data_IF_294515515895
#
_entry.id   IF_294515515895
#
_cell.length_a   1.000
_cell.length_b   1.000
_cell.length_c   1.000
_cell.angle_alpha   90.00
_cell.angle_beta   90.00
_cell.angle_gamma   90.00
#
_symmetry.space_group_name_H-M   'P 1'
#
loop_
_entity.id
_entity.type
_entity.pdbx_description
1 polymer ?
#
# COMPACT_ATOMS: atom_id res chain seq x y z
N UNK A 1 -21.09 -13.51 -18.24
CA UNK A 1 -20.12 -13.09 -17.51
C UNK A 1 -21.11 -13.05 -15.86
N UNK A 2 -21.95 -12.48 -15.37
CA UNK A 2 -22.74 -12.64 -13.87
C UNK A 2 -23.05 -13.79 -13.60
N UNK A 3 -23.01 -14.70 -14.27
CA UNK A 3 -23.48 -16.09 -13.96
C UNK A 3 -21.80 -16.89 -13.16
N UNK A 4 -20.91 -16.67 -14.60
CA UNK A 4 -19.48 -17.22 -13.67
C UNK A 4 -18.86 -16.28 -12.36
N UNK A 5 -19.22 -14.91 -12.40
CA UNK A 5 -19.27 -13.79 -11.19
C UNK A 5 -19.50 -14.65 -9.92
N UNK A 6 -20.52 -14.53 -10.20
CA UNK A 6 -21.35 -15.08 -8.67
C UNK A 6 -21.23 -16.35 -8.30
N UNK A 7 -20.97 -17.23 -9.31
CA UNK A 7 -20.71 -18.59 -9.48
C UNK A 7 -19.54 -18.72 -8.33
N UNK A 8 -18.87 -18.01 -8.68
CA UNK A 8 -16.90 -18.26 -8.45
C UNK A 8 -16.73 -17.50 -7.09
N UNK A 9 -17.44 -16.06 -6.80
CA UNK A 9 -17.75 -15.47 -5.93
C UNK A 9 -18.35 -16.56 -4.45
N UNK A 10 -19.16 -17.47 -5.26
CA UNK A 10 -19.68 -18.22 -3.87
C UNK A 10 -18.90 -19.27 -3.57
N UNK A 11 -18.16 -19.87 -4.22
CA UNK A 11 -16.87 -21.11 -4.27
C UNK A 11 -16.08 -20.48 -3.31
N UNK A 12 -14.94 -19.36 -3.86
CA UNK A 12 -14.10 -19.04 -3.49
C UNK A 12 -14.17 -18.14 -2.06
N UNK A 13 -15.21 -17.55 -1.54
CA UNK A 13 -15.66 -17.02 -0.23
C UNK A 13 -14.08 -15.80 0.38
N UNK A 14 -13.71 -15.73 -0.83
CA UNK A 14 -12.66 -14.57 -0.46
C UNK A 14 -12.87 -13.36 0.40
N UNK A 15 -12.03 -13.29 1.65
CA UNK A 15 -12.37 -11.64 2.78
C UNK A 15 -12.03 -10.78 1.33
N UNK A 16 -12.78 -9.38 1.70
CA UNK A 16 -12.29 -8.24 1.39
C UNK A 16 -11.22 -8.01 2.14
N UNK A 17 -10.49 -7.09 1.57
CA UNK A 17 -9.55 -5.89 2.44
C UNK A 17 -9.92 -5.34 3.80
N UNK A 18 -11.23 -4.72 3.38
CA UNK A 18 -11.85 -3.77 4.72
C UNK A 18 -12.47 -5.06 5.56
N UNK A 19 -12.66 -6.00 5.40
CA UNK A 19 -12.92 -7.46 6.50
C UNK A 19 -14.69 -7.10 6.46
N UNK A 20 -15.36 -6.56 5.21
CA UNK A 20 -16.85 -6.72 5.32
C UNK A 20 -17.53 -7.44 5.44
N UNK A 21 -16.92 -8.24 3.53
CA UNK A 21 -17.75 -9.54 3.42
C UNK A 21 -16.55 -10.19 2.94
N UNK A 22 -17.16 -11.64 2.78
CA UNK A 22 -16.38 -13.10 2.07
C UNK A 22 -16.95 -13.06 0.65
N UNK A 23 -16.72 -12.19 0.09
CA UNK A 23 -16.78 -12.33 -1.42
C UNK A 23 -16.55 -11.11 -2.23
N UNK A 24 -14.62 -11.09 -2.13
CA UNK A 24 -14.06 -10.50 -2.74
C UNK A 24 -13.88 -10.67 -4.53
N UNK A 25 -13.60 -11.95 -4.67
CA UNK A 25 -12.86 -12.14 -5.82
C UNK A 25 -14.31 -13.37 -6.66
N UNK A 26 -14.29 -12.85 -8.09
CA UNK A 26 -13.23 -11.74 -8.50
C UNK A 26 -14.18 -10.03 -8.59
N UNK A 27 -13.63 -9.17 -8.77
CA UNK A 27 -14.71 -8.07 -8.37
C UNK A 27 -15.56 -8.35 -9.87
N UNK A 28 -16.50 -8.14 -9.32
CA UNK A 28 -18.08 -7.63 -10.19
C UNK A 28 -18.01 -6.27 -11.10
N UNK A 29 -17.82 -5.07 -10.49
CA UNK A 29 -17.80 -4.13 -11.42
C UNK A 29 -16.61 -4.03 -12.12
N UNK A 30 -14.93 -4.40 -11.93
CA UNK A 30 -14.70 -4.23 -12.97
C UNK A 30 -14.75 -5.35 -14.28
N UNK A 31 -15.50 -6.43 -13.67
CA UNK A 31 -16.13 -7.49 -14.82
C UNK A 31 -17.17 -7.15 -16.10
N UNK A 32 -17.78 -5.61 -15.34
CA UNK A 32 -18.95 -5.51 -15.86
C UNK A 32 -18.47 -4.32 -16.69
N UNK A 33 -17.39 -3.44 -16.18
CA UNK A 33 -16.93 -2.27 -16.89
C UNK A 33 -15.95 -2.96 -18.19
N UNK A 34 -15.57 -3.60 -17.97
CA UNK A 34 -14.61 -4.38 -19.13
C UNK A 34 -15.21 -5.11 -20.13
N UNK A 35 -16.72 -5.64 -20.09
CA UNK A 35 -17.93 -6.11 -20.99
C UNK A 35 -18.08 -5.06 -21.13
N UNK A 36 -18.34 -3.65 -21.27
CA UNK A 36 -18.94 -2.52 -21.67
C UNK A 36 -17.91 -2.00 -22.37
N UNK A 37 -16.36 -1.88 -21.80
CA UNK A 37 -15.44 -1.46 -22.83
C UNK A 37 -14.59 -2.32 -23.57
N UNK A 38 -15.49 -3.57 -23.49
CA UNK A 38 -15.01 -4.70 -25.09
C UNK A 38 -16.18 -4.75 -26.18
N UNK A 39 -17.30 -4.61 -25.47
CA UNK A 39 -18.64 -4.30 -26.57
C UNK A 39 -18.04 -2.94 -27.33
N UNK A 40 -18.05 -1.53 -26.79
CA UNK A 40 -17.68 -0.52 -27.22
C UNK A 40 -16.47 -0.63 -28.22
N UNK A 41 -15.82 -1.25 -28.23
CA UNK A 41 -14.57 -1.58 -28.57
C UNK A 41 -14.90 -2.52 -29.90
N UNK A 42 -15.46 -3.12 -29.67
CA UNK A 42 -16.14 -3.92 -30.89
C UNK A 42 -17.12 -3.49 -31.79
N UNK A 43 -17.77 -2.77 -31.12
CA UNK A 43 -18.89 -2.25 -31.91
C UNK A 43 -18.93 -0.20 -32.55
N UNK A 44 -17.47 0.24 -32.01
CA UNK A 44 -17.11 1.57 -32.74
C UNK A 44 -15.88 1.43 -32.43
N UNK A 45 -15.08 0.85 -32.00
CA UNK A 45 -13.31 1.23 -31.70
C UNK A 45 -12.94 0.61 -33.03
N UNK A 46 -13.73 -0.95 -33.86
CA UNK A 46 -13.26 -1.57 -35.18
C UNK A 46 -13.92 -0.66 -35.94
N UNK A 47 -14.79 0.32 -36.07
CA UNK A 47 -15.90 0.37 -37.33
C UNK A 47 -15.71 1.78 -37.34
N UNK A 48 -15.66 3.05 -36.21
CA UNK A 48 -15.70 4.30 -36.77
C UNK A 48 -14.22 5.26 -36.57
N UNK A 49 -13.73 4.50 -35.06
CA UNK A 49 -12.88 5.40 -34.88
C UNK A 49 -11.86 4.82 -33.02
N UNK A 50 -10.70 4.69 -33.25
CA UNK A 50 -10.29 3.96 -32.16
C UNK A 50 -10.00 4.55 -30.86
N UNK A 51 -10.71 5.57 -30.51
CA UNK A 51 -11.16 6.59 -29.25
C UNK A 51 -11.65 6.15 -28.55
N UNK A 52 -12.76 5.39 -28.85
CA UNK A 52 -14.15 4.59 -28.46
C UNK A 52 -13.20 3.27 -27.46
N UNK A 53 -12.44 2.92 -28.39
CA UNK A 53 -11.74 1.31 -27.36
C UNK A 53 -10.57 2.39 -26.25
N UNK A 54 -9.83 3.27 -26.44
CA UNK A 54 -8.91 4.33 -25.25
C UNK A 54 -10.20 4.67 -24.59
N UNK A 55 -11.35 5.18 -25.02
CA UNK A 55 -11.99 5.71 -23.77
C UNK A 55 -13.19 4.53 -22.95
N UNK A 56 -13.52 3.58 -23.64
CA UNK A 56 -13.63 2.54 -22.71
C UNK A 56 -12.89 1.78 -22.40
N UNK A 57 -11.94 1.15 -22.80
CA UNK A 57 -10.85 0.46 -21.53
C UNK A 57 -10.40 1.26 -20.23
N UNK A 58 -10.27 2.83 -21.04
CA UNK A 58 -9.56 3.85 -19.68
C UNK A 58 -11.11 3.91 -18.83
N UNK A 59 -12.07 4.26 -18.64
CA UNK A 59 -13.17 4.34 -18.10
C UNK A 59 -13.45 2.68 -16.94
N UNK A 60 -12.98 1.28 -17.50
CA UNK A 60 -12.78 0.15 -17.14
C UNK A 60 -12.11 0.34 -16.32
N UNK A 61 -10.82 0.35 -16.76
CA UNK A 61 -9.34 0.58 -16.21
C UNK A 61 -9.43 1.83 -14.56
N UNK A 62 -10.12 2.86 -14.89
CA UNK A 62 -10.27 3.78 -13.41
C UNK A 62 -11.06 2.66 -13.16
N UNK A 63 -12.40 2.20 -12.98
CA UNK A 63 -13.03 1.58 -11.94
C UNK A 63 -12.75 0.75 -11.30
N UNK A 64 -11.81 -0.70 -11.98
CA UNK A 64 -10.82 -1.31 -11.36
C UNK A 64 -9.88 -0.59 -9.96
N UNK A 65 -9.04 0.18 -10.48
CA UNK A 65 -8.28 1.23 -9.65
C UNK A 65 -9.09 1.18 -8.76
N UNK A 66 -10.09 2.04 -8.88
CA UNK A 66 -10.98 3.02 -7.89
C UNK A 66 -11.60 1.84 -6.84
N UNK A 67 -11.79 0.54 -7.05
CA UNK A 67 -11.83 -0.73 -6.23
C UNK A 67 -10.98 -1.05 -5.50
N UNK A 68 -9.46 -0.62 -5.60
CA UNK A 68 -8.32 -1.20 -4.58
C UNK A 68 -8.24 0.24 -3.83
N UNK A 69 -8.12 1.06 -4.44
CA UNK A 69 -8.13 2.71 -3.49
C UNK A 69 -9.23 2.52 -2.39
N UNK A 70 -10.06 2.20 -2.72
CA UNK A 70 -11.61 2.02 -1.90
C UNK A 70 -11.33 0.72 -0.97
N UNK A 71 -10.57 -0.08 -0.81
CA UNK A 71 -10.12 -1.28 0.24
C UNK A 71 -11.54 -2.30 -0.10
N UNK A 72 -11.71 -2.03 -1.48
CA UNK A 72 -13.34 -3.27 -1.58
C UNK A 72 -12.74 -4.61 -2.55
N UNK A 73 -11.61 -4.03 -2.92
CA UNK A 73 -10.94 -5.70 -3.88
C UNK A 73 -9.60 -5.67 -3.70
N UNK A 74 -8.91 -7.21 -3.66
CA UNK A 74 -7.64 -6.96 -3.88
C UNK A 74 -7.24 -6.83 -5.36
N UNK A 75 -6.18 -6.55 -5.77
CA UNK A 75 -5.46 -6.30 -7.33
C UNK A 75 -5.83 -7.36 -7.86
N UNK A 76 -5.44 -9.27 -7.25
CA UNK A 76 -6.30 -9.69 -7.52
C UNK A 76 -7.48 -10.09 -8.23
N UNK A 77 -8.56 -9.66 -7.70
CA UNK A 77 -10.24 -10.13 -7.74
C UNK A 77 -9.98 -8.84 -9.03
N UNK A 78 -9.33 -7.83 -9.52
CA UNK A 78 -9.69 -6.51 -10.27
C UNK A 78 -9.76 -7.13 -11.50
N UNK A 79 -8.22 -8.15 -11.73
CA UNK A 79 -7.60 -8.45 -12.56
C UNK A 79 -8.30 -9.38 -13.43
N UNK A 80 -8.90 -10.41 -12.64
CA UNK A 80 -10.22 -11.54 -12.69
C UNK A 80 -10.71 -11.16 -13.32
N UNK A 81 -11.39 -10.04 -12.63
CA UNK A 81 -13.09 -9.48 -13.12
C UNK A 81 -12.56 -9.09 -14.05
N UNK A 82 -11.67 -8.06 -14.98
CA UNK A 82 -10.75 -7.50 -16.25
C UNK A 82 -11.07 -8.77 -17.36
N UNK A 83 -10.41 -9.60 -16.59
CA UNK A 83 -10.16 -10.60 -17.85
C UNK A 83 -11.51 -11.75 -17.92
N UNK A 84 -12.19 -12.05 -16.75
CA UNK A 84 -13.50 -12.39 -17.27
C UNK A 84 -14.40 -11.75 -18.00
N UNK A 85 -14.49 -10.65 -17.96
CA UNK A 85 -15.41 -9.30 -18.61
C UNK A 85 -14.81 -9.66 -19.91
N UNK A 86 -13.58 -9.75 -20.36
CA UNK A 86 -13.36 -9.10 -21.56
C UNK A 86 -13.96 -10.85 -22.64
N UNK A 87 -13.18 -12.01 -21.55
CA UNK A 87 -12.96 -13.30 -22.10
C UNK A 87 -15.02 -13.67 -22.46
N UNK A 88 -15.71 -13.15 -21.55
CA UNK A 88 -17.03 -13.76 -21.85
C UNK A 88 -17.84 -12.72 -23.13
N UNK A 89 -17.19 -11.75 -23.04
CA UNK A 89 -17.59 -10.86 -24.57
C UNK A 89 -17.41 -11.42 -25.28
N UNK A 90 -16.27 -11.52 -25.59
CA UNK A 90 -15.29 -12.54 -26.77
C UNK A 90 -15.54 -13.79 -26.96
N UNK A 91 -15.95 -14.56 -26.32
CA UNK A 91 -17.15 -15.82 -26.37
C UNK A 91 -18.51 -15.66 -26.99
N UNK A 92 -19.39 -14.80 -26.41
CA UNK A 92 -20.36 -14.35 -26.50
C UNK A 92 -20.42 -13.75 -28.22
N UNK A 93 -19.56 -13.10 -28.88
CA UNK A 93 -19.03 -12.70 -30.26
C UNK A 93 -19.16 -13.74 -31.01
N UNK A 94 -18.08 -14.90 -30.63
CA UNK A 94 -17.14 -16.29 -31.00
C UNK A 94 -18.58 -17.09 -31.12
N UNK A 95 -19.62 -16.97 -30.32
CA UNK A 95 -20.56 -18.05 -29.96
C UNK A 95 -22.17 -17.55 -31.28
N UNK A 96 -22.09 -16.41 -31.14
CA UNK A 96 -23.32 -15.36 -32.34
C UNK A 96 -22.24 -15.91 -33.77
N UNK A 97 -21.03 -15.40 -33.87
CA UNK A 97 -20.91 -15.76 -35.46
C UNK A 97 -20.74 -17.06 -35.75
N UNK A 98 -20.48 -18.12 -34.86
CA UNK A 98 -21.14 -19.46 -35.52
C UNK A 98 -22.33 -20.06 -35.28
N UNK A 99 -23.17 -19.42 -34.81
CA UNK A 99 -24.87 -20.00 -34.94
C UNK A 99 -25.49 -18.69 -35.69
N UNK A 100 -25.32 -17.93 -36.03
CA UNK A 100 -25.82 -16.70 -37.17
C UNK A 100 -25.03 -16.95 -38.22
N UNK A 101 -23.94 -16.50 -38.23
CA UNK A 101 -22.88 -15.96 -39.50
C UNK A 101 -22.36 -17.29 -40.54
N UNK A 102 -22.44 -18.62 -39.95
CA UNK A 102 -21.69 -19.32 -40.41
C UNK A 102 -20.29 -19.36 -40.74
N UNK A 103 -19.65 -18.75 -39.73
CA UNK A 103 -18.16 -18.05 -39.57
C UNK A 103 -17.53 -18.98 -38.80
N UNK A 104 -16.53 -19.72 -38.95
CA UNK A 104 -16.22 -20.89 -37.69
C UNK A 104 -15.42 -19.66 -36.82
N UNK A 105 -14.84 -20.42 -35.57
CA UNK A 105 -13.83 -19.78 -35.05
C UNK A 105 -12.91 -18.95 -35.43
N UNK A 106 -11.93 -19.24 -36.73
CA UNK A 106 -11.04 -19.30 -37.48
C UNK A 106 -11.30 -18.55 -38.25
N UNK A 107 -11.21 -17.10 -38.28
CA UNK A 107 -11.38 -15.85 -38.82
C UNK A 107 -9.92 -15.80 -39.15
N UNK A 108 -9.27 -16.32 -41.14
CA UNK A 108 -7.86 -16.38 -40.88
C UNK A 108 -7.74 -14.93 -41.89
N UNK A 109 -8.24 -14.04 -42.49
CA UNK A 109 -7.95 -13.15 -43.36
C UNK A 109 -7.48 -11.84 -43.10
N UNK A 110 -6.42 -11.60 -42.36
CA UNK A 110 -5.85 -10.22 -42.27
C UNK A 110 -4.50 -10.08 -42.10
N UNK A 111 -4.02 -9.79 -43.46
CA UNK A 111 -2.60 -9.42 -43.24
C UNK A 111 -1.90 -8.72 -41.90
N UNK A 112 -1.35 -9.91 -41.56
CA UNK A 112 -0.62 -9.38 -39.84
C UNK A 112 0.82 -8.34 -40.46
N UNK A 113 0.91 -7.24 -40.01
CA UNK A 113 1.59 -6.35 -40.34
C UNK A 113 1.50 -5.65 -39.27
N UNK A 114 2.54 -5.10 -38.91
CA UNK A 114 3.31 -3.92 -37.72
C UNK A 114 3.28 -2.27 -38.67
N UNK A 115 2.52 -2.19 -39.95
CA UNK A 115 2.84 -0.69 -40.20
C UNK A 115 1.92 0.41 -39.23
N UNK A 116 0.73 -0.27 -38.24
CA UNK A 116 0.44 0.73 -37.38
C UNK A 116 0.05 -0.24 -36.30
N UNK A 117 1.67 -0.11 -35.36
CA UNK A 117 1.40 -0.63 -33.83
C UNK A 117 0.77 0.21 -32.95
N UNK A 118 -0.40 0.43 -32.96
CA UNK A 118 -0.92 1.76 -32.17
C UNK A 118 -1.90 0.39 -31.08
N UNK A 119 -1.61 0.43 -30.13
CA UNK A 119 -2.50 -0.33 -28.70
C UNK A 119 -2.89 0.15 -27.92
N UNK A 120 -3.98 0.08 -27.50
CA UNK A 120 -4.04 -0.54 -25.69
C UNK A 120 -4.24 -1.94 -25.29
N UNK A 121 -3.68 -1.89 -23.75
CA UNK A 121 -3.62 -3.05 -23.28
C UNK A 121 -3.60 -3.20 -21.81
N UNK A 122 -3.65 -4.45 -20.88
CA UNK A 122 -3.43 -4.73 -19.91
C UNK A 122 -2.90 -5.61 -19.40
N UNK A 123 -1.83 -4.91 -18.39
CA UNK A 123 -0.55 -5.83 -18.38
C UNK A 123 -0.83 -6.60 -16.72
N UNK A 124 -0.17 -7.25 -16.06
CA UNK A 124 0.21 -7.67 -14.95
C UNK A 124 1.55 -8.43 -14.43
N UNK A 125 1.90 -7.91 -13.88
CA UNK A 125 3.37 -8.25 -13.41
C UNK A 125 4.17 -8.58 -11.92
N UNK A 126 5.16 -8.66 -11.52
CA UNK A 126 5.94 -8.80 -10.22
C UNK A 126 6.82 -7.59 -10.62
N UNK A 127 6.56 -6.82 -9.24
CA UNK A 127 7.69 -5.92 -8.65
C UNK A 127 8.76 -5.91 -8.05
N UNK A 128 10.27 -6.04 -8.53
CA UNK A 128 10.96 -6.59 -7.88
C UNK A 128 11.60 -4.90 -7.23
N UNK A 129 12.72 -4.74 -5.63
CA UNK A 129 12.90 -3.68 -5.23
C UNK A 129 11.69 -2.62 -4.26
N UNK A 130 12.77 -2.27 -3.87
CA UNK A 130 12.02 -1.07 -2.81
C UNK A 130 11.06 -1.43 -1.81
N UNK A 131 11.60 -3.07 -1.24
CA UNK A 131 10.98 -3.82 -0.47
C UNK A 131 11.42 -3.35 0.69
N UNK A 132 12.00 -2.99 1.48
CA UNK A 132 12.57 -2.12 2.73
C UNK A 132 12.83 -0.72 2.96
N UNK A 133 11.50 0.20 3.69
CA UNK A 133 11.48 0.76 3.92
C UNK A 133 12.03 1.54 5.42
N UNK A 134 13.62 1.66 6.09
CA UNK A 134 14.35 1.80 6.85
C UNK A 134 14.07 3.28 7.61
N UNK A 135 13.87 3.56 8.81
CA UNK A 135 14.10 4.99 9.60
C UNK A 135 14.99 4.60 10.76
N UNK A 136 15.36 5.90 10.93
CA UNK A 136 16.70 5.77 12.06
C UNK A 136 16.27 7.13 13.13
N UNK A 137 17.34 7.08 14.26
CA UNK A 137 16.89 8.13 15.07
C UNK A 137 17.06 9.85 14.15
N UNK A 138 17.79 9.81 12.86
CA UNK A 138 17.91 10.38 12.45
C UNK A 138 17.00 11.50 11.39
N UNK A 139 16.16 10.54 11.74
CA UNK A 139 14.87 10.58 10.57
C UNK A 139 13.88 11.46 11.52
N UNK A 140 14.12 11.08 12.79
CA UNK A 140 13.37 12.07 13.75
C UNK A 140 12.77 13.43 13.55
N UNK A 141 11.29 13.73 13.19
CA UNK A 141 11.29 15.10 13.67
C UNK A 141 11.04 15.94 15.15
N UNK A 142 10.89 16.98 15.26
CA UNK A 142 10.90 17.45 16.53
C UNK A 142 12.03 16.71 17.38
N UNK A 143 13.42 16.44 17.27
CA UNK A 143 14.35 16.31 18.52
C UNK A 143 14.23 16.83 19.48
N UNK A 144 14.23 18.42 19.42
CA UNK A 144 14.60 18.85 20.69
C UNK A 144 13.16 18.81 21.50
N UNK A 145 11.85 18.17 20.92
CA UNK A 145 10.80 18.37 21.84
C UNK A 145 10.95 17.10 22.66
N UNK A 146 11.89 15.65 22.19
CA UNK A 146 12.05 14.81 22.66
C UNK A 146 13.47 14.36 23.73
N UNK A 147 14.14 15.65 23.94
CA UNK A 147 15.34 16.00 24.74
C UNK A 147 16.55 15.48 23.99
N UNK A 148 16.44 15.50 23.11
CA UNK A 148 17.59 14.63 22.29
C UNK A 148 18.51 15.48 21.43
N UNK A 149 18.90 15.98 21.96
CA UNK A 149 19.77 17.16 21.65
C UNK A 149 21.37 16.10 21.09
N UNK A 150 21.19 16.43 19.82
CA UNK A 150 23.27 16.06 18.93
C UNK A 150 23.15 14.87 19.67
N UNK A 151 22.84 13.90 19.10
CA UNK A 151 23.42 12.35 18.94
C UNK A 151 24.63 12.94 17.68
N UNK A 152 26.02 13.05 18.54
CA UNK A 152 26.92 12.91 17.93
C UNK A 152 26.78 11.46 16.86
N UNK A 153 27.14 11.60 15.37
CA UNK A 153 27.42 10.65 14.83
C UNK A 153 27.01 9.03 15.52
N UNK A 154 25.95 8.50 15.98
CA UNK A 154 25.98 7.51 16.32
C UNK A 154 25.03 7.01 14.95
N UNK A 155 25.99 6.01 14.35
CA UNK A 155 25.34 5.02 13.28
C UNK A 155 24.02 4.22 13.93
N UNK A 156 23.24 4.86 13.80
CA UNK A 156 21.79 4.46 15.17
C UNK A 156 21.24 3.67 13.49
N UNK A 157 21.51 1.91 13.93
CA UNK A 157 20.96 1.36 12.81
C UNK A 157 19.52 1.59 12.56
N UNK A 158 19.07 1.22 11.71
CA UNK A 158 18.10 1.56 10.73
C UNK A 158 17.18 0.03 11.01
N UNK A 159 15.60 0.78 11.53
CA UNK A 159 15.01 -0.29 11.95
C UNK A 159 13.82 -0.05 10.21
N UNK A 160 13.58 -1.48 9.97
CA UNK A 160 12.96 -1.60 8.78
C UNK A 160 11.63 -2.25 8.50
N UNK A 161 10.74 -1.52 7.53
CA UNK A 161 9.17 -2.09 7.27
C UNK A 161 9.40 -2.81 6.40
N UNK A 162 9.36 -3.79 6.09
CA UNK A 162 9.48 -4.84 5.25
C UNK A 162 8.30 -5.20 4.41
N UNK A 163 8.39 -5.19 3.20
CA UNK A 163 7.20 -5.78 2.12
C UNK A 163 7.86 -6.98 1.48
N UNK A 164 6.79 -7.53 0.78
CA UNK A 164 7.13 -8.67 0.10
C UNK A 164 7.26 -7.90 -1.40
N UNK A 165 7.66 -8.76 -2.15
CA UNK A 165 7.97 -8.18 -4.28
C UNK A 165 6.09 -7.77 -4.33
N UNK A 166 6.35 -6.77 -4.91
CA UNK A 166 4.87 -6.27 -5.29
C UNK A 166 4.17 -6.58 -6.71
N UNK A 167 3.13 -6.96 -6.31
CA UNK A 167 2.20 -7.00 -7.69
C UNK A 167 1.84 -5.98 -8.28
N UNK A 168 2.09 -6.13 -9.75
CA UNK A 168 2.09 -4.62 -10.65
C UNK A 168 0.74 -5.17 -11.73
N UNK A 169 0.04 -4.13 -12.19
CA UNK A 169 -1.07 -4.02 -12.64
C UNK A 169 -1.01 -2.45 -13.68
N UNK A 170 -1.14 -2.85 -14.65
CA UNK A 170 -0.73 -1.54 -16.13
C UNK A 170 -2.29 -1.52 -16.58
N UNK A 171 -2.62 -0.47 -16.76
CA UNK A 171 -3.37 -0.06 -17.90
C UNK A 171 -2.31 1.13 -19.22
N UNK A 172 -1.89 0.44 -19.89
CA UNK A 172 -1.01 0.99 -20.81
C UNK A 172 -1.48 0.79 -22.01
N UNK A 173 -1.05 2.40 -23.57
CA UNK A 173 -1.38 2.52 -24.32
C UNK A 173 -1.04 4.01 -25.52
N UNK A 174 -0.72 3.26 -26.46
CA UNK A 174 0.47 4.04 -27.31
C UNK A 174 -0.52 3.99 -28.86
N UNK A 175 -0.80 5.74 -29.23
CA UNK A 175 -1.32 5.90 -30.40
C UNK A 175 0.54 6.01 -31.30
N UNK A 176 0.73 5.70 -32.29
CA UNK A 176 2.04 5.28 -33.02
C UNK A 176 1.83 6.25 -34.00
N UNK A 177 2.87 7.38 -34.48
CA UNK A 177 2.74 8.43 -35.77
C UNK A 177 3.32 7.38 -37.01
N UNK A 178 3.97 6.44 -36.36
CA UNK A 178 4.64 5.73 -37.67
C UNK A 178 4.92 4.10 -37.21
N UNK A 179 5.24 3.28 -37.79
CA UNK A 179 6.11 2.23 -37.16
C UNK A 179 7.24 1.85 -36.28
N UNK A 180 7.47 2.87 -35.75
CA UNK A 180 8.56 3.04 -35.24
C UNK A 180 7.91 3.70 -33.54
N UNK A 181 7.95 4.84 -34.18
CA UNK A 181 7.82 6.13 -32.66
C UNK A 181 6.29 6.40 -32.96
N UNK A 182 5.86 6.15 -31.04
CA UNK A 182 4.55 6.10 -30.77
C UNK A 182 4.29 7.19 -29.52
N UNK A 183 3.24 8.02 -29.40
CA UNK A 183 3.39 8.59 -28.00
C UNK A 183 1.95 7.95 -27.19
N UNK A 184 2.25 7.77 -25.86
CA UNK A 184 1.77 6.73 -25.11
C UNK A 184 1.47 7.76 -23.61
N UNK A 185 0.73 6.39 -22.95
CA UNK A 185 1.00 6.75 -21.34
C UNK A 185 0.46 5.75 -20.81
N UNK A 186 0.94 5.51 -19.31
CA UNK A 186 0.69 4.03 -18.54
C UNK A 186 0.06 4.58 -17.20
N UNK A 187 -1.04 4.07 -16.96
CA UNK A 187 -1.50 3.70 -15.68
C UNK A 187 -1.09 2.18 -15.19
N UNK A 188 0.03 2.79 -13.58
CA UNK A 188 0.51 1.23 -13.20
C UNK A 188 -0.37 1.61 -11.51
N UNK A 189 -0.52 0.63 -10.95
CA UNK A 189 -1.08 0.41 -9.68
C UNK A 189 0.22 -0.72 -8.97
N UNK A 190 0.80 -0.55 -7.91
CA UNK A 190 2.00 -1.03 -7.50
C UNK A 190 1.54 -1.68 -6.03
N UNK A 191 1.39 -2.85 -5.82
CA UNK A 191 0.74 -2.81 -4.06
C UNK A 191 1.53 -3.87 -3.81
N UNK A 192 2.47 -3.45 -2.55
CA UNK A 192 3.33 -4.35 -1.66
C UNK A 192 2.57 -4.55 -0.25
N UNK A 193 2.57 -6.14 -0.50
CA UNK A 193 2.21 -6.56 0.98
C UNK A 193 2.93 -6.28 2.29
N UNK A 194 2.86 -6.25 3.01
CA UNK A 194 3.51 -6.15 4.90
C UNK A 194 3.99 -7.30 4.48
N UNK A 195 5.26 -7.32 4.74
CA UNK A 195 6.22 -8.68 5.62
C UNK A 195 6.33 -8.79 7.12
N UNK A 196 6.70 -7.08 7.84
CA UNK A 196 7.62 -7.22 9.06
C UNK A 196 7.40 -5.65 9.22
N UNK A 197 7.06 -5.21 10.49
CA UNK A 197 7.10 -4.02 10.99
C UNK A 197 8.03 -4.08 11.39
N UNK A 198 9.21 -4.95 11.78
CA UNK A 198 10.58 -4.12 12.48
C UNK A 198 9.90 -4.06 14.13
N UNK A 199 10.73 -3.70 14.75
CA UNK A 199 10.87 -2.86 15.98
C UNK A 199 9.22 -2.07 16.21
N UNK A 200 8.58 -1.87 15.09
CA UNK A 200 7.60 -0.74 15.12
C UNK A 200 6.05 -1.65 15.27
N UNK A 201 5.97 -3.14 15.18
CA UNK A 201 5.19 -4.49 15.73
C UNK A 201 5.53 -4.41 16.98
N UNK A 202 4.28 -3.23 17.79
CA UNK A 202 4.22 -3.12 19.28
C UNK A 202 3.37 -4.01 19.70
N UNK A 203 2.20 -4.39 18.82
CA UNK A 203 1.06 -4.90 19.22
C UNK A 203 1.25 -6.48 19.14
N UNK A 204 1.82 -7.23 20.81
CA UNK A 204 2.01 -8.57 21.05
C UNK A 204 0.11 -8.76 21.64
N UNK A 205 -0.10 -9.92 21.15
CA UNK A 205 -1.71 -10.20 21.86
C UNK A 205 -1.19 -11.29 22.81
N UNK A 206 -0.11 -11.39 23.10
CA UNK A 206 0.55 -12.47 24.25
C UNK A 206 0.85 -11.95 25.70
N UNK A 207 1.58 -10.85 25.23
CA UNK A 207 2.12 -9.77 26.59
C UNK A 207 2.25 -8.40 26.21
N UNK A 208 1.40 -7.34 27.17
CA UNK A 208 1.43 -5.68 26.77
C UNK A 208 2.87 -5.70 27.33
N UNK A 209 3.91 -6.41 27.83
CA UNK A 209 5.19 -5.87 28.63
C UNK A 209 5.71 -5.84 27.69
N UNK A 210 6.04 -6.24 26.56
CA UNK A 210 7.06 -6.66 25.30
C UNK A 210 6.99 -5.36 24.36
N UNK A 211 5.93 -4.83 24.68
CA UNK A 211 5.29 -3.38 24.08
C UNK A 211 5.94 -2.34 24.23
N UNK A 212 6.53 -2.25 25.86
CA UNK A 212 7.36 -1.10 26.40
C UNK A 212 8.51 -1.46 26.18
N UNK A 213 8.83 -2.44 25.50
CA UNK A 213 10.77 -2.40 25.67
C UNK A 213 10.97 -1.82 24.39
N UNK A 214 10.14 -2.21 23.65
CA UNK A 214 10.70 -2.21 21.44
C UNK A 214 10.08 -0.30 21.18
N UNK A 215 9.29 0.08 22.03
CA UNK A 215 9.28 1.85 21.78
C UNK A 215 10.38 2.52 22.24
N UNK A 216 10.43 2.32 23.62
CA UNK A 216 11.71 2.93 23.91
C UNK A 216 12.59 3.06 23.38
N UNK A 217 13.03 1.72 23.43
CA UNK A 217 14.60 1.83 22.79
C UNK A 217 15.16 2.65 21.57
N UNK A 218 14.02 2.61 20.35
CA UNK A 218 14.28 4.07 19.54
C UNK A 218 14.98 5.40 19.95
N UNK A 219 14.07 6.08 21.10
CA UNK A 219 14.12 6.72 21.49
C UNK A 219 15.12 7.70 22.60
N UNK A 220 15.07 6.00 23.29
CA UNK A 220 15.81 6.98 24.69
C UNK A 220 16.88 5.63 24.77
N UNK A 221 17.68 5.15 24.15
CA UNK A 221 18.52 3.82 23.67
C UNK A 221 18.95 3.52 25.21
N UNK A 222 19.70 4.45 26.24
CA UNK A 222 20.36 3.91 27.56
C UNK A 222 19.50 3.56 28.75
N UNK A 223 18.14 4.79 28.57
CA UNK A 223 17.08 4.75 29.60
C UNK A 223 16.44 3.73 29.56
N UNK A 224 16.27 2.93 28.89
CA UNK A 224 15.73 1.56 28.61
C UNK A 224 16.36 0.86 29.97
N UNK A 225 17.60 0.54 30.00
CA UNK A 225 18.56 -0.05 31.22
C UNK A 225 17.55 0.50 32.86
N UNK A 226 16.90 1.93 32.77
CA UNK A 226 17.48 2.70 34.05
C UNK A 226 15.72 2.13 34.84
N UNK A 227 14.73 1.64 33.93
CA UNK A 227 14.01 1.10 34.14
C UNK A 227 13.42 -0.55 34.50
N UNK A 228 13.26 -1.01 35.50
CA UNK A 228 13.13 -2.07 36.08
C UNK A 228 11.67 -3.18 35.44
N UNK A 229 11.87 -3.40 34.33
CA UNK A 229 10.95 -4.29 34.20
C UNK A 229 10.08 -5.00 35.00
N UNK A 230 10.50 -5.28 36.49
CA UNK A 230 9.62 -5.85 37.33
C UNK A 230 8.34 -4.77 37.91
N UNK A 231 8.60 -3.39 38.18
CA UNK A 231 7.85 -2.54 38.23
C UNK A 231 6.67 -2.18 37.41
N UNK A 232 6.83 -2.17 35.98
CA UNK A 232 5.46 -2.83 34.93
C UNK A 232 4.69 -3.84 35.06
N UNK A 233 5.44 -5.09 35.69
CA UNK A 233 4.16 -6.34 36.08
C UNK A 233 3.41 -6.47 36.80
N UNK A 234 4.02 -5.99 37.91
CA UNK A 234 2.87 -6.06 39.14
C UNK A 234 2.01 -4.80 39.21
N UNK A 235 2.03 -3.63 38.73
CA UNK A 235 1.58 -2.56 38.98
C UNK A 235 0.74 -1.70 37.18
N UNK A 236 1.07 -2.97 36.29
CA UNK A 236 0.47 -3.21 34.93
C UNK A 236 0.47 -1.64 33.98
N UNK A 237 0.45 -1.69 32.92
CA UNK A 237 -0.65 -0.74 32.23
C UNK A 237 -1.68 -1.06 32.45
N UNK A 238 -2.67 -0.21 32.38
CA UNK A 238 -3.99 0.00 32.56
C UNK A 238 -5.09 -0.57 31.81
N UNK A 239 -3.99 -1.59 30.99
CA UNK A 239 -5.04 -2.46 29.78
C UNK A 239 -4.83 -3.36 30.01
N UNK A 240 -6.18 -4.05 29.88
CA UNK A 240 -6.65 -5.76 29.94
C UNK A 240 -6.66 -6.46 28.92
N UNK A 241 -6.78 -5.71 27.76
CA UNK A 241 -6.48 -5.99 26.07
C UNK A 241 -6.10 -5.47 25.41
N UNK A 242 -5.34 -5.91 23.99
CA UNK A 242 -4.62 -4.80 23.41
C UNK A 242 -4.66 -5.62 22.07
N UNK A 243 -5.41 -5.16 20.94
CA UNK A 243 -5.15 -6.14 19.59
C UNK A 243 -5.41 -4.49 18.97
N UNK A 244 -4.46 -5.44 17.23
CA UNK A 244 -4.09 -4.62 16.22
C UNK A 244 -4.80 -4.86 14.98
N UNK A 245 -5.26 -3.85 14.52
CA UNK A 245 -6.08 -4.18 13.27
C UNK A 245 -4.89 -3.68 11.62
N UNK A 246 -4.86 -4.07 11.04
CA UNK A 246 -4.21 -3.58 10.16
C UNK A 246 -5.38 -3.20 8.72
N UNK A 247 -5.94 -2.04 8.56
CA UNK A 247 -6.59 -1.42 7.66
C UNK A 247 -6.30 -1.94 6.29
N UNK A 248 -4.97 -1.77 5.72
CA UNK A 248 -4.61 -2.12 4.49
C UNK A 248 -3.07 -2.91 4.73
N UNK A 249 -3.08 -4.07 4.28
CA UNK A 249 -1.74 -4.83 4.57
C UNK A 249 -0.81 -4.37 2.70
N UNK A 250 -1.37 -3.76 2.63
CA UNK A 250 -0.57 -3.19 1.27
C UNK A 250 -0.26 -1.60 1.08
N UNK A 251 0.92 -1.75 1.10
CA UNK A 251 1.23 0.11 0.42
C UNK A 251 0.87 -0.57 -1.16
N UNK A 252 0.23 0.75 -0.75
CA UNK A 252 -0.34 0.76 -2.59
C UNK A 252 0.05 2.34 -3.18
N UNK A 253 1.17 1.95 -4.52
CA UNK A 253 1.40 3.16 -5.55
C UNK A 253 0.84 3.12 -6.66
N UNK A 254 0.11 3.97 -6.75
CA UNK A 254 -0.36 4.73 -8.45
C UNK A 254 0.02 5.73 -8.72
N UNK A 255 0.78 5.29 -9.92
CA UNK A 255 1.19 6.10 -11.00
C UNK A 255 1.05 6.12 -12.20
N UNK A 256 0.50 8.10 -12.71
CA UNK A 256 0.50 8.15 -13.99
C UNK A 256 1.50 8.57 -14.93
N UNK A 257 1.58 7.87 -16.10
CA UNK A 257 3.21 8.03 -16.64
C UNK A 257 2.63 8.40 -17.93
N UNK A 258 3.15 9.32 -18.82
CA UNK A 258 3.06 9.91 -20.12
C UNK A 258 4.83 9.91 -20.93
N UNK A 259 4.49 9.36 -22.80
CA UNK A 259 5.99 9.91 -22.84
C UNK A 259 5.75 8.92 -24.28
N UNK A 260 7.38 8.77 -24.70
CA UNK A 260 7.32 7.66 -26.16
C UNK A 260 7.57 6.68 -26.02
N UNK A 261 7.22 5.93 -27.15
CA UNK A 261 7.26 4.54 -27.42
C UNK A 261 7.66 4.20 -28.64
N UNK A 262 8.79 3.29 -28.30
CA UNK A 262 9.37 2.74 -29.68
C UNK A 262 8.99 1.61 -30.29
N UNK A 263 8.91 1.20 -31.21
CA UNK A 263 8.79 -0.69 -31.54
C UNK A 263 9.88 -0.70 -33.42
N UNK A 264 10.13 -1.89 -32.76
CA UNK A 264 11.12 -2.49 -33.68
C UNK A 264 10.83 -3.66 -34.67
N UNK A 265 9.91 -3.58 -35.72
CA UNK A 265 9.23 -4.88 -36.23
C UNK A 265 10.69 -5.64 -36.47
N UNK A 266 10.51 -6.67 -35.86
CA UNK A 266 11.65 -8.22 -36.25
C UNK A 266 11.19 -9.01 -37.13
N UNK A 267 9.36 -8.94 -37.30
CA UNK A 267 9.34 -10.39 -38.35
C UNK A 267 7.23 -9.65 -38.57
N UNK A 268 6.79 -10.52 -39.25
CA UNK A 268 5.19 -10.36 -39.25
C UNK A 268 4.34 -10.78 -38.13
N UNK A 269 5.58 -11.49 -37.10
CA UNK A 269 4.33 -11.60 -35.72
C UNK A 269 4.98 -11.22 -34.71
N UNK A 270 6.42 -10.79 -34.86
CA UNK A 270 7.15 -10.26 -33.18
C UNK A 270 7.72 -8.69 -33.69
N UNK A 271 7.92 -8.39 -32.34
CA UNK A 271 8.49 -6.45 -32.33
C UNK A 271 8.94 -6.68 -31.49
N UNK A 272 10.17 -6.05 -31.30
CA UNK A 272 10.84 -5.50 -29.83
C UNK A 272 10.38 -3.60 -29.71
N UNK A 273 10.05 -3.65 -28.46
CA UNK A 273 9.67 -2.22 -28.13
C UNK A 273 10.34 -1.78 -26.83
N UNK A 274 10.66 -0.55 -26.75
CA UNK A 274 11.11 0.42 -25.64
C UNK A 274 10.25 1.74 -25.16
N UNK A 275 10.61 2.15 -24.10
CA UNK A 275 9.64 3.03 -24.04
C UNK A 275 10.40 4.68 -23.00
N UNK A 276 10.10 5.33 -23.16
CA UNK A 276 10.64 6.81 -22.21
C UNK A 276 9.63 7.10 -21.24
N UNK A 277 9.08 7.47 -20.06
CA UNK A 277 7.82 7.28 -19.65
C UNK A 277 8.44 8.89 -18.28
N UNK A 278 7.30 9.91 -18.35
CA UNK A 278 7.87 10.85 -17.22
C UNK A 278 6.35 10.64 -16.51
N UNK A 279 6.01 10.84 -15.23
CA UNK A 279 4.54 11.32 -14.81
C UNK A 279 4.87 11.43 -13.20
N UNK A 280 4.03 11.50 -12.61
CA UNK A 280 3.36 11.43 -11.19
C UNK A 280 3.20 9.74 -10.38
N UNK A 281 3.91 9.83 -9.12
CA UNK A 281 3.45 8.78 -8.44
C UNK A 281 2.63 8.99 -6.83
N UNK A 282 1.84 8.32 -6.49
CA UNK A 282 1.00 8.61 -5.49
C UNK A 282 1.10 7.46 -4.51
N UNK A 283 1.14 7.74 -3.32
CA UNK A 283 0.96 6.37 -2.54
C UNK A 283 -0.35 6.34 -1.71
N UNK A 284 -1.00 5.84 -1.45
CA UNK A 284 -2.01 5.10 -0.17
C UNK A 284 -1.23 5.20 0.78
N UNK A 285 -1.62 5.41 2.14
CA UNK A 285 -1.21 5.53 3.40
C UNK A 285 -1.43 3.88 3.79
N UNK A 286 -0.79 3.13 4.76
CA UNK A 286 -0.87 1.87 5.01
C UNK A 286 -0.92 2.39 6.44
N UNK A 287 -2.36 1.99 7.39
CA UNK A 287 -2.64 2.03 8.70
C UNK A 287 -3.04 1.12 9.28
N UNK A 288 -2.48 1.07 10.60
CA UNK A 288 -2.68 0.28 11.41
C UNK A 288 -3.54 0.65 12.77
N UNK A 289 -4.51 -0.38 12.95
CA UNK A 289 -5.19 0.42 14.05
C UNK A 289 -5.08 -0.51 15.47
N UNK A 290 -5.17 0.61 16.55
CA UNK A 290 -4.76 0.01 18.04
C UNK A 290 -6.01 0.42 18.34
N UNK A 291 -6.67 -0.94 19.05
CA UNK A 291 -7.33 -1.17 20.11
C UNK A 291 -7.44 -1.65 21.83
N UNK A 292 -7.48 -0.79 22.91
CA UNK A 292 -7.16 -1.40 23.83
C UNK A 292 -8.61 -0.88 24.71
N UNK A 293 -8.57 -1.95 25.86
CA UNK A 293 -9.90 -1.89 26.91
C UNK A 293 -9.27 -2.24 27.95
N UNK A 294 -9.78 -1.48 29.30
CA UNK A 294 -8.86 -1.68 30.45
C UNK A 294 -9.80 -0.96 31.52
N UNK A 295 -9.06 -0.56 32.80
CA UNK A 295 -9.80 -0.27 34.02
C UNK A 295 -9.24 1.28 34.22
N UNK A 296 -9.99 2.08 34.08
CA UNK A 296 -9.12 3.67 34.24
C UNK A 296 -8.44 3.39 35.97
N UNK A 297 -7.51 4.14 35.71
CA UNK A 297 -6.32 4.04 36.98
C UNK A 297 -6.34 5.49 37.39
N UNK A 298 -5.90 5.72 38.93
CA UNK A 298 -5.31 6.74 39.04
C UNK A 298 -3.87 6.46 39.73
N UNK A 299 -2.30 7.14 39.38
CA UNK A 299 -1.48 6.42 39.63
C UNK A 299 -1.50 8.12 40.48
N UNK A 300 -1.26 7.50 41.87
CA UNK A 300 -0.80 8.97 42.58
C UNK A 300 0.91 8.61 42.70
N UNK A 301 1.20 9.80 43.03
CA UNK A 301 2.74 10.54 43.32
C UNK A 301 2.91 11.05 44.85
N UNK A 302 3.41 11.44 44.25
CA UNK A 302 4.27 12.23 46.08
C UNK A 302 5.22 12.80 45.53
N UNK A 303 4.85 14.23 45.53
CA UNK A 303 6.34 15.16 44.77
C UNK A 303 7.07 15.16 46.64
N UNK A 304 8.63 14.86 46.37
CA UNK A 304 9.37 14.24 47.32
C UNK A 304 9.66 15.67 47.82
N UNK A 305 9.43 15.99 48.91
CA UNK A 305 9.29 17.47 49.46
C UNK A 305 10.46 16.74 50.90
N UNK A 306 11.64 17.27 51.11
CA UNK A 306 12.33 17.17 52.18
C UNK A 306 13.02 18.70 52.56
N UNK A 307 12.94 19.41 53.78
CA UNK A 307 13.69 20.52 54.27
C UNK A 307 13.21 21.80 53.39
N UNK A 308 11.92 21.67 53.00
CA UNK A 308 11.03 22.61 51.54
C UNK A 308 12.21 23.06 50.53
N UNK A 309 12.71 21.81 50.33
CA UNK A 309 13.44 21.45 48.68
C UNK A 309 13.15 20.31 48.07
N UNK A 310 12.97 20.36 46.46
CA UNK A 310 11.99 19.31 46.12
C UNK A 310 13.43 18.35 46.26
N UNK A 311 13.65 17.09 46.55
CA UNK A 311 14.32 15.87 46.00
C UNK A 311 14.33 15.44 44.84
N UNK A 312 15.68 15.24 43.79
CA UNK A 312 16.06 14.56 42.32
C UNK A 312 16.27 13.66 42.90
N UNK A 313 16.06 12.52 42.18
CA UNK A 313 17.07 11.38 42.47
C UNK A 313 17.94 11.25 41.60
N UNK A 314 19.02 10.48 41.25
CA UNK A 314 20.25 10.41 40.66
C UNK A 314 20.04 10.78 39.32
N UNK A 315 18.58 10.44 38.62
CA UNK A 315 18.43 11.07 37.41
C UNK A 315 17.74 12.10 37.03
N UNK A 316 17.57 13.10 37.88
CA UNK A 316 16.89 13.75 38.03
C UNK A 316 15.25 14.20 38.45
N UNK A 317 14.83 12.85 38.72
CA UNK A 317 13.24 12.44 38.90
C UNK A 317 13.21 13.45 40.32
N UNK A 318 12.02 13.93 40.72
CA UNK A 318 11.45 13.95 41.60
C UNK A 318 10.22 13.69 42.26
N UNK A 319 9.59 12.60 42.00
CA UNK A 319 8.54 12.12 42.62
C UNK A 319 8.51 10.49 42.42
N UNK A 320 8.29 9.97 44.03
CA UNK A 320 7.72 8.47 43.80
C UNK A 320 6.19 7.65 43.03
N UNK A 321 6.15 6.92 42.31
CA UNK A 321 5.03 6.38 41.79
C UNK A 321 4.58 5.55 43.30
N UNK A 322 3.12 5.76 43.11
CA UNK A 322 2.90 4.29 44.37
C UNK A 322 2.04 3.41 43.32
N UNK A 323 0.96 2.40 43.59
CA UNK A 323 0.88 1.23 42.82
C UNK A 323 -0.52 1.70 42.24
N UNK A 324 -0.80 1.97 40.71
CA UNK A 324 -1.97 2.11 40.76
C UNK A 324 -3.29 1.73 40.89
N UNK A 325 -4.30 2.68 41.42
CA UNK A 325 -5.65 2.52 42.26
C UNK A 325 -6.48 2.64 40.51
N UNK A 326 -7.38 1.33 41.27
CA UNK A 326 -8.56 1.53 39.86
C UNK A 326 -9.48 2.29 40.90
N UNK A 327 -10.28 3.23 39.89
CA UNK A 327 -11.21 4.11 40.11
C UNK A 327 -12.70 3.78 40.17
N UNK A 328 -12.78 2.50 38.92
CA UNK A 328 -14.18 1.27 39.24
C UNK A 328 -14.39 1.91 37.51
N UNK A 329 -14.03 2.99 36.74
CA UNK A 329 -14.48 2.89 35.47
C UNK A 329 -13.52 1.84 34.64
N UNK A 330 -14.29 1.90 33.82
CA UNK A 330 -13.71 1.01 32.59
C UNK A 330 -13.58 1.76 31.00
N UNK A 331 -12.53 1.30 30.19
CA UNK A 331 -12.45 2.29 29.16
C UNK A 331 -12.18 1.13 27.77
N UNK A 332 -12.66 1.84 26.95
CA UNK A 332 -12.54 1.27 25.57
C UNK A 332 -12.22 1.79 24.52
N UNK A 333 -11.32 1.93 23.42
CA UNK A 333 -11.13 3.41 22.64
C UNK A 333 -9.90 2.37 21.40
N UNK A 334 -10.39 2.74 20.25
CA UNK A 334 -9.42 2.75 19.14
C UNK A 334 -8.97 4.04 18.51
N UNK A 335 -7.60 3.86 17.85
CA UNK A 335 -6.85 5.08 17.41
C UNK A 335 -5.98 4.52 16.30
N UNK A 336 -5.67 5.34 15.79
CA UNK A 336 -4.29 5.31 14.91
C UNK A 336 -2.99 4.93 15.25
N UNK A 337 -2.54 3.72 14.98
CA UNK A 337 -1.37 3.08 16.39
C UNK A 337 -0.52 3.62 15.00
N UNK A 338 -0.22 3.27 14.05
CA UNK A 338 1.03 3.02 13.32
C UNK A 338 0.31 3.85 11.41
N UNK A 339 0.74 4.67 10.84
CA UNK A 339 0.72 5.02 9.85
C UNK A 339 1.73 5.56 8.67
N UNK A 340 2.07 5.07 8.02
CA UNK A 340 2.62 4.99 6.79
C UNK A 340 2.78 5.79 5.69
N UNK A 341 2.81 6.87 5.06
CA UNK A 341 2.92 7.53 4.00
C UNK A 341 3.95 7.93 3.27
N UNK A 342 3.73 8.37 2.10
CA UNK A 342 4.56 9.35 1.24
C UNK A 342 3.59 10.04 0.49
N UNK A 343 4.77 11.38 0.31
CA UNK A 343 4.60 12.40 -0.22
C UNK A 343 4.35 12.17 -1.81
N UNK A 344 3.89 12.62 -2.64
CA UNK A 344 3.80 12.54 -4.12
C UNK A 344 4.79 12.82 -4.50
N UNK A 345 4.90 11.99 -5.54
CA UNK A 345 6.66 12.33 -6.38
C UNK A 345 6.80 12.19 -8.03
N UNK A 346 7.60 12.81 -8.40
CA UNK A 346 8.16 12.79 -10.07
C UNK A 346 8.50 10.68 -10.16
N UNK A 347 7.78 10.41 -11.25
CA UNK A 347 8.33 9.29 -11.57
C UNK A 347 9.17 8.79 -12.82
N UNK A 348 9.67 8.01 -12.87
CA UNK A 348 10.99 7.89 -14.80
C UNK A 348 10.38 6.36 -14.65
N UNK A 349 10.20 6.34 -16.05
CA UNK A 349 9.74 4.78 -16.44
C UNK A 349 10.49 4.43 -17.26
N UNK A 350 11.19 3.22 -17.85
CA UNK A 350 11.86 3.13 -19.25
C UNK A 350 11.03 1.60 -19.11
N UNK A 351 11.72 0.44 -20.46
CA UNK A 351 11.50 -0.48 -20.55
C UNK A 351 11.77 -1.47 -22.10
N UNK A 352 11.83 -2.62 -21.86
CA UNK A 352 12.29 -3.37 -23.15
C UNK A 352 10.83 -4.20 -23.17
N UNK A 353 10.38 -4.45 -24.44
CA UNK A 353 9.27 -5.44 -24.12
C UNK A 353 9.43 -6.93 -26.06
N UNK A 354 9.20 -7.69 -25.96
CA UNK A 354 8.99 -7.96 -26.94
C UNK A 354 7.01 -8.74 -27.30
N UNK A 355 6.85 -8.67 -28.23
CA UNK A 355 5.37 -8.34 -28.43
C UNK A 355 5.49 -9.46 -29.58
N UNK A 356 4.43 -10.17 -29.76
CA UNK A 356 3.87 -11.07 -30.36
C UNK A 356 2.41 -11.11 -30.58
N UNK A 357 2.37 -10.67 -32.13
CA UNK A 357 0.88 -10.42 -32.91
C UNK A 357 0.19 -11.69 -32.71
N UNK A 358 -0.50 -11.85 -32.11
CA UNK A 358 -1.47 -12.99 -32.44
C UNK A 358 -2.21 -13.59 -33.37
N UNK A 359 -3.45 -12.18 -33.63
CA UNK A 359 -4.25 -11.71 -34.56
C UNK A 359 -4.28 -10.43 -34.93
N UNK A 360 -5.03 -10.07 -35.85
CA UNK A 360 -4.61 -8.44 -36.38
C UNK A 360 -5.19 -7.48 -35.31
N UNK A 361 -5.94 -8.02 -34.51
CA UNK A 361 -6.38 -7.27 -33.50
C UNK A 361 -5.95 -7.39 -31.84
N UNK A 362 -5.58 -8.61 -31.83
CA UNK A 362 -4.84 -8.98 -30.19
C UNK A 362 -2.67 -9.20 -30.66
N UNK A 363 -2.21 -8.84 -29.67
CA UNK A 363 -1.28 -8.91 -29.13
C UNK A 363 -0.78 -9.74 -27.63
N UNK A 364 0.31 -10.60 -27.27
CA UNK A 364 0.65 -10.63 -26.32
C UNK A 364 2.03 -10.05 -26.24
N UNK A 365 2.46 -8.99 -25.03
CA UNK A 365 3.90 -8.56 -24.82
C UNK A 365 4.15 -9.28 -23.45
N UNK A 366 5.53 -9.72 -23.39
CA UNK A 366 6.62 -10.18 -22.11
C UNK A 366 7.57 -8.69 -22.41
N UNK A 367 7.41 -7.87 -21.33
CA UNK A 367 8.24 -6.74 -20.47
C UNK A 367 8.63 -7.04 -19.45
N UNK A 368 9.80 -5.75 -19.57
CA UNK A 368 10.97 -5.90 -18.27
C UNK A 368 11.03 -4.62 -18.63
N UNK A 369 10.12 -3.67 -16.99
CA UNK A 369 10.31 -2.56 -17.20
C UNK A 369 11.33 -2.25 -15.81
N UNK A 370 11.82 -0.75 -16.01
CA UNK A 370 12.68 -0.17 -15.11
C UNK A 370 12.35 1.17 -14.00
N UNK A 371 11.02 1.64 -13.48
CA UNK A 371 10.75 2.93 -12.71
C UNK A 371 11.73 3.43 -11.88
N UNK A 372 12.01 4.42 -11.62
CA UNK A 372 12.49 5.31 -10.69
C UNK A 372 11.84 6.57 -10.00
N UNK A 373 11.79 6.39 -8.88
CA UNK A 373 11.17 7.52 -8.32
C UNK A 373 11.84 8.07 -6.88
N UNK A 374 11.89 9.15 -6.35
CA UNK A 374 12.72 9.95 -5.49
C UNK A 374 11.30 10.09 -4.10
N UNK A 375 11.16 9.18 -3.49
CA UNK A 375 10.07 9.67 -2.65
C UNK A 375 10.00 10.19 -1.11
N UNK A 376 9.69 11.03 -0.29
CA UNK A 376 9.39 11.43 1.49
C UNK A 376 8.45 10.43 2.02
N UNK A 377 9.07 9.39 2.61
CA UNK A 377 8.37 8.97 3.65
C UNK A 377 8.28 9.60 4.90
N UNK A 378 6.92 9.19 5.57
CA UNK A 378 6.78 10.04 6.80
C UNK A 378 5.85 8.58 7.30
N UNK A 379 6.60 8.42 8.48
CA UNK A 379 5.79 7.37 9.42
C UNK A 379 5.61 7.80 10.73
N UNK A 380 4.36 8.00 11.31
CA UNK A 380 3.79 8.19 12.36
C UNK A 380 3.46 7.17 13.22
N UNK A 381 3.78 7.17 14.55
CA UNK A 381 3.03 6.29 15.34
C UNK A 381 3.07 6.52 16.70
N UNK A 382 2.16 6.08 17.37
CA UNK A 382 1.31 6.59 18.49
C UNK A 382 0.69 5.66 19.14
N UNK A 383 1.98 5.33 19.86
CA UNK A 383 1.27 2.92 20.72
C UNK A 383 0.72 4.11 21.75
N UNK A 384 0.71 5.06 22.59
CA UNK A 384 -0.05 5.35 23.97
C UNK A 384 -0.69 5.99 23.58
N UNK A 385 -1.80 6.20 22.60
CA UNK A 385 -2.87 7.18 22.58
C UNK A 385 -3.86 6.93 23.56
N UNK A 386 -3.73 5.11 23.80
CA UNK A 386 -4.99 5.22 24.88
C UNK A 386 -5.09 5.13 26.17
N UNK A 387 -3.86 5.44 26.66
CA UNK A 387 -3.62 6.85 27.94
C UNK A 387 -4.24 7.93 28.14
N UNK A 388 -4.90 8.75 27.19
CA UNK A 388 -5.68 9.56 27.63
C UNK A 388 -7.20 9.25 28.21
N UNK A 389 -7.33 8.02 27.73
CA UNK A 389 -8.93 7.34 28.82
C UNK A 389 -8.63 6.14 29.92
N UNK A 390 -7.46 6.03 29.93
CA UNK A 390 -6.62 4.55 30.71
C UNK A 390 -6.39 5.17 32.04
N UNK A 391 -6.38 6.61 32.42
CA UNK A 391 -5.73 6.90 33.33
C UNK A 391 -6.79 8.62 33.33
N UNK A 392 -6.59 8.32 34.82
CA UNK A 392 -7.78 9.80 35.00
C UNK A 392 -6.57 11.09 34.70
N UNK A 393 -7.63 12.26 34.63
CA UNK A 393 -7.15 12.98 33.75
C UNK A 393 -5.88 14.15 34.82
N UNK A 394 -6.01 14.06 36.25
CA UNK A 394 -4.53 14.55 36.77
C UNK A 394 -3.59 13.50 36.70
N UNK A 395 -3.81 12.29 36.32
CA UNK A 395 -2.24 11.36 36.32
C UNK A 395 -1.88 11.32 34.98
N UNK A 396 -2.74 11.69 33.68
CA UNK A 396 -2.58 12.16 32.63
C UNK A 396 -1.38 13.27 32.00
N UNK A 397 -2.14 14.62 32.92
CA UNK A 397 -1.44 15.97 32.69
C UNK A 397 -0.03 15.29 33.57
N UNK A 398 0.06 15.02 34.38
CA UNK A 398 1.38 14.63 34.99
C UNK A 398 2.19 14.28 34.06
N UNK A 399 1.98 12.82 33.23
CA UNK A 399 2.38 12.12 32.46
C UNK A 399 2.66 13.05 31.49
N UNK A 400 2.15 13.49 30.54
CA UNK A 400 2.28 14.46 29.79
C UNK A 400 3.10 15.95 30.17
N UNK A 401 3.25 16.09 31.41
CA UNK A 401 4.01 17.24 31.39
C UNK A 401 6.04 17.17 31.28
N UNK A 402 6.55 15.14 31.70
CA UNK A 402 7.21 14.90 32.15
C UNK A 402 7.81 14.75 30.39
N UNK A 403 8.81 15.26 29.87
CA UNK A 403 9.58 14.85 28.66
C UNK A 403 9.56 13.30 28.48
N UNK A 404 10.25 12.97 29.82
CA UNK A 404 9.98 11.18 29.92
C UNK A 404 9.00 10.96 30.71
N UNK A 405 8.47 10.66 30.45
CA UNK A 405 7.22 10.33 31.83
C UNK A 405 8.12 9.11 32.28
N UNK A 406 7.96 8.59 33.94
CA UNK A 406 9.04 7.74 34.65
C UNK A 406 8.86 6.58 33.68
N UNK A 407 7.91 6.16 32.91
CA UNK A 407 7.77 4.53 32.32
C UNK A 407 8.72 4.87 31.18
N UNK A 408 9.15 6.24 30.91
CA UNK A 408 9.82 6.30 29.35
C UNK A 408 9.04 6.32 27.89
N UNK A 409 7.22 6.66 28.48
CA UNK A 409 6.59 6.68 27.19
C UNK A 409 6.29 8.48 26.87
N UNK A 410 6.67 8.26 25.23
CA UNK A 410 6.15 9.08 24.41
C UNK A 410 4.07 9.62 24.09
N UNK A 411 3.80 9.83 25.21
CA UNK A 411 1.80 10.08 24.93
C UNK A 411 1.72 10.73 23.87
N UNK A 412 2.75 11.72 22.92
CA UNK A 412 2.68 12.30 21.79
C UNK A 412 3.31 11.65 20.73
N UNK A 413 2.13 11.12 19.67
CA UNK A 413 2.50 10.54 18.13
C UNK A 413 4.29 11.08 17.97
N UNK A 414 5.15 10.13 17.49
CA UNK A 414 6.38 10.13 17.16
C UNK A 414 6.42 9.84 15.54
N UNK A 415 7.07 11.23 15.25
CA UNK A 415 6.79 11.56 13.36
C UNK A 415 8.81 11.17 13.18
N UNK A 416 8.43 9.99 12.16
CA UNK A 416 10.05 9.72 11.48
C UNK A 416 9.56 10.67 9.53
N UNK A 417 10.43 11.02 9.04
CA UNK A 417 10.34 11.45 8.31
C UNK A 417 11.77 11.30 6.92
N UNK A 418 11.88 10.82 5.51
CA UNK A 418 12.88 10.02 5.13
C UNK A 418 12.66 10.31 3.60
N UNK A 419 13.84 10.94 3.13
CA UNK A 419 13.69 10.89 1.69
C UNK A 419 14.75 9.48 1.05
N UNK A 420 13.78 8.49 0.39
CA UNK A 420 14.10 7.46 0.10
C UNK A 420 13.88 7.05 -2.13
N UNK A 421 14.72 6.97 -2.14
CA UNK A 421 14.98 6.72 -3.88
C UNK A 421 14.80 5.01 -4.23
N UNK A 422 13.53 5.23 -4.31
CA UNK A 422 12.34 3.82 -4.86
C UNK A 422 13.43 3.39 -6.55
N UNK A 423 14.12 2.25 -6.58
CA UNK A 423 13.97 1.91 -8.10
C UNK A 423 13.28 0.25 -7.76
N UNK A 424 12.44 0.24 -9.22
CA UNK A 424 11.94 -0.90 -9.39
C UNK A 424 12.16 -1.61 -10.43
N UNK A 425 12.36 -3.01 -10.48
CA UNK A 425 12.11 -3.92 -11.73
C UNK A 425 10.51 -4.67 -12.04
N UNK A 426 10.00 -4.30 -12.81
CA UNK A 426 8.46 -5.14 -13.38
C UNK A 426 9.11 -6.10 -14.24
N UNK A 427 8.61 -7.25 -14.48
CA UNK A 427 8.25 -7.85 -14.98
C UNK A 427 7.18 -8.85 -15.05
N UNK A 428 6.74 -8.27 -16.40
CA UNK A 428 5.48 -9.22 -16.67
C UNK A 428 4.81 -9.26 -18.10
N UNK A 429 3.83 -10.02 -17.99
CA UNK A 429 2.96 -9.93 -19.30
C UNK A 429 2.07 -9.09 -19.81
N UNK A 430 1.30 -8.83 -21.04
CA UNK A 430 0.33 -7.49 -21.43
C UNK A 430 -0.30 -8.46 -22.39
N UNK A 431 -1.46 -8.26 -22.14
CA UNK A 431 -2.85 -8.51 -23.39
C UNK A 431 -2.95 -7.39 -23.89
N UNK A 432 -2.79 -7.24 -25.61
CA UNK A 432 -2.73 -6.11 -26.41
C UNK A 432 -4.17 -5.81 -26.84
N UNK A 433 -5.10 -4.85 -27.03
CA UNK A 433 -5.94 -4.51 -28.20
C UNK A 433 -5.17 -3.52 -29.34
N UNK A 434 -5.00 -4.20 -30.57
CA UNK A 434 -4.30 -3.58 -31.55
C UNK A 434 -4.92 -2.51 -32.26
N UNK A 435 -4.98 -0.93 -32.62
CA UNK A 435 -5.97 -0.27 -32.63
C UNK A 435 -5.99 0.33 -34.21
#
# INVERSE_FOLDING_TARGET
MAILVNGIKYTAKEMRPDGSSANAWPSGHTATSFVGATLLHKEYGLTRSPWFSVAGYGVATATGVMRVLNNRHWVSDVMSGAGIGILSTELGYAFSDLLFKGKGLLRNDMEMDFENPSFFGISMGMGLGGKDIGFSLNDLQDREKYGIMEIGNVDSEEDYIQFRAATVVDAEGAYFLNKYLGIGGRLRVRAMSAKSFGQYNYISTDSPTEYWSTIVAPVYGEAQQTFPQASLSEGGLPVTNMTGTVKSDHLAEFTASCGLYFNIPLSKHFALGTKLLIGRSFTQELDIDGHAEGNVKDIPYEMWISNGKIHEDELGRWFALEDPKSTGETYNVDWDYLTLGAESSTSWGTGISLTYKYKSNFSWRLFVDYDYTEKTFTLTADPFNFMKHAVTPTTYDLLSTSIVSPYGMLLDPVVYKKDKKMNYVTIGLSFMVNL
#
